data_IF_829456308012
#
_entry.id   IF_829456308012
#
_cell.length_a   1.000
_cell.length_b   1.000
_cell.length_c   1.000
_cell.angle_alpha   90.00
_cell.angle_beta   90.00
_cell.angle_gamma   90.00
#
_symmetry.space_group_name_H-M   'P 1'
#
loop_
_entity.id
_entity.type
_entity.pdbx_description
1 polymer ?
#
# COMPACT_ATOMS: atom_id res chain seq x y z
N UNK A 1 52.61 -1.64 21.47
CA UNK A 1 52.41 -0.54 20.94
C UNK A 1 51.08 -0.61 19.74
N UNK A 2 50.19 0.03 19.67
CA UNK A 2 49.59 0.45 18.63
C UNK A 2 49.71 1.69 18.16
N UNK A 3 50.02 0.95 16.45
CA UNK A 3 50.10 2.26 15.27
C UNK A 3 48.63 2.49 14.58
N UNK A 4 48.43 3.67 14.85
CA UNK A 4 47.35 4.44 13.55
C UNK A 4 47.00 3.39 12.37
N UNK A 5 45.76 3.43 12.32
CA UNK A 5 45.04 4.18 11.03
C UNK A 5 43.91 5.07 10.92
N UNK A 6 43.38 6.25 11.03
CA UNK A 6 42.49 7.12 10.79
C UNK A 6 42.22 7.72 9.72
N UNK A 7 40.74 6.81 8.76
CA UNK A 7 40.44 7.64 7.92
C UNK A 7 38.80 7.63 8.07
N UNK A 8 38.06 8.42 8.44
CA UNK A 8 37.57 9.67 7.63
C UNK A 8 37.16 9.37 5.95
N UNK A 9 35.88 9.44 6.28
CA UNK A 9 35.00 9.74 5.07
C UNK A 9 33.26 10.13 5.78
N UNK A 10 33.13 11.55 6.00
CA UNK A 10 31.41 11.77 6.09
C UNK A 10 31.17 11.50 4.77
N UNK A 11 30.20 11.05 4.27
CA UNK A 11 29.42 10.55 3.43
C UNK A 11 27.98 11.74 3.31
N UNK A 12 28.37 13.05 3.61
CA UNK A 12 27.14 13.87 4.26
C UNK A 12 27.02 14.17 2.20
N UNK A 13 25.57 14.03 2.33
CA UNK A 13 24.88 14.94 1.38
C UNK A 13 25.04 15.43 -0.10
N UNK A 14 24.18 13.76 -1.10
CA UNK A 14 24.03 14.78 -2.28
C UNK A 14 22.43 14.67 -2.59
N UNK A 15 21.95 15.08 -1.73
CA UNK A 15 20.35 14.92 -2.16
C UNK A 15 20.45 16.21 -3.05
N UNK A 16 19.96 15.51 -4.51
CA UNK A 16 19.50 16.36 -6.00
C UNK A 16 18.08 17.01 -5.78
N UNK A 17 17.57 17.85 -4.90
CA UNK A 17 16.33 18.19 -5.32
C UNK A 17 16.00 18.65 -6.81
N UNK A 18 15.60 17.95 -7.43
CA UNK A 18 14.95 18.10 -8.95
C UNK A 18 14.01 18.53 -8.35
N UNK A 19 13.26 20.36 -8.01
CA UNK A 19 12.51 20.99 -7.86
C UNK A 19 11.11 20.42 -9.82
N UNK A 20 10.66 19.33 -9.73
CA UNK A 20 9.62 19.53 -10.71
C UNK A 20 8.65 20.42 -10.99
N UNK A 21 9.22 21.44 -12.21
CA UNK A 21 8.16 22.25 -12.29
C UNK A 21 6.84 21.63 -12.53
N UNK A 22 5.70 22.08 -11.78
CA UNK A 22 4.67 21.02 -11.94
C UNK A 22 4.24 22.02 -13.29
N UNK A 23 4.02 21.34 -14.73
CA UNK A 23 2.85 21.75 -15.40
C UNK A 23 1.79 22.14 -14.74
N UNK A 24 0.71 22.77 -14.83
CA UNK A 24 -0.66 22.86 -14.02
C UNK A 24 -0.98 22.56 -15.67
N UNK A 25 -1.35 21.69 -15.94
CA UNK A 25 -2.38 21.50 -17.15
C UNK A 25 -3.38 21.66 -16.72
N UNK A 26 -4.15 22.68 -17.43
CA UNK A 26 -5.71 23.23 -17.12
C UNK A 26 -6.35 21.87 -16.32
N UNK A 27 -7.62 21.83 -15.50
CA UNK A 27 -8.66 21.25 -14.57
C UNK A 27 -9.28 21.04 -15.56
N UNK A 28 -8.90 19.73 -16.29
CA UNK A 28 -9.82 18.68 -17.45
C UNK A 28 -11.05 18.60 -16.38
N UNK A 29 -11.87 19.42 -16.51
CA UNK A 29 -13.64 19.47 -15.87
C UNK A 29 -14.07 18.13 -16.52
N UNK A 30 -14.46 16.93 -16.14
CA UNK A 30 -14.95 15.87 -16.52
C UNK A 30 -16.03 15.93 -16.53
N UNK A 31 -17.03 17.46 -16.27
CA UNK A 31 -18.01 18.42 -16.63
C UNK A 31 -17.97 18.66 -18.04
N UNK A 32 -16.93 19.04 -18.68
CA UNK A 32 -16.32 19.96 -19.76
C UNK A 32 -16.37 18.80 -21.13
N UNK A 33 -15.92 17.70 -20.99
CA UNK A 33 -15.49 16.44 -21.47
C UNK A 33 -17.30 15.35 -21.34
N UNK A 34 -17.98 15.61 -22.51
CA UNK A 34 -19.89 15.28 -21.88
C UNK A 34 -19.77 13.35 -21.91
N UNK A 35 -19.01 13.46 -20.87
CA UNK A 35 -18.99 12.22 -20.35
C UNK A 35 -20.90 12.12 -19.52
N UNK A 36 -21.46 10.72 -19.81
CA UNK A 36 -22.62 10.85 -18.68
C UNK A 36 -22.51 10.38 -17.32
N UNK A 37 -23.67 10.81 -16.49
CA UNK A 37 -23.30 10.20 -14.96
C UNK A 37 -22.98 8.89 -14.66
N UNK A 38 -23.42 8.06 -15.93
CA UNK A 38 -24.07 6.63 -16.08
C UNK A 38 -21.87 6.37 -15.93
N UNK A 39 -21.55 6.88 -17.19
CA UNK A 39 -20.39 6.39 -17.25
C UNK A 39 -19.42 6.86 -15.88
N UNK A 40 -19.61 7.97 -15.81
CA UNK A 40 -18.53 8.40 -14.51
C UNK A 40 -18.43 7.18 -13.55
N UNK A 41 -19.59 7.20 -12.53
CA UNK A 41 -20.37 6.00 -11.92
C UNK A 41 -19.46 4.39 -12.33
N UNK A 42 -19.21 3.98 -13.51
CA UNK A 42 -18.74 2.89 -13.76
C UNK A 42 -17.15 3.28 -13.63
N UNK A 43 -16.75 3.84 -14.22
CA UNK A 43 -14.77 4.63 -13.87
C UNK A 43 -14.51 4.38 -12.77
N UNK A 44 -15.45 5.25 -11.56
CA UNK A 44 -14.93 5.48 -10.60
C UNK A 44 -15.01 3.96 -10.20
N UNK A 45 -16.29 3.06 -10.19
CA UNK A 45 -16.20 1.93 -10.03
C UNK A 45 -15.09 0.82 -10.05
N UNK A 46 -14.86 1.02 -11.21
CA UNK A 46 -13.72 0.26 -12.07
C UNK A 46 -12.28 0.69 -10.88
N UNK A 47 -12.01 2.03 -11.01
CA UNK A 47 -10.62 2.23 -9.85
C UNK A 47 -11.03 1.88 -9.15
N UNK A 48 -11.74 2.10 -7.86
CA UNK A 48 -11.73 1.64 -6.54
C UNK A 48 -11.71 0.48 -7.12
N UNK A 49 -12.00 -0.87 -7.86
CA UNK A 49 -11.58 -2.25 -8.07
C UNK A 49 -10.24 -2.93 -8.25
N UNK A 50 -9.87 -1.69 -9.10
CA UNK A 50 -8.54 -1.81 -9.68
C UNK A 50 -7.29 -1.85 -8.30
N UNK A 51 -8.17 -0.21 -7.69
CA UNK A 51 -7.21 -0.55 -6.50
C UNK A 51 -7.11 -0.85 -4.87
N UNK A 52 -8.39 -1.86 -5.39
CA UNK A 52 -8.77 -2.78 -3.86
C UNK A 52 -8.22 -4.26 -3.84
N UNK A 53 -7.74 -4.31 -5.36
CA UNK A 53 -7.21 -5.75 -5.67
C UNK A 53 -5.72 -5.87 -4.96
N UNK A 54 -5.12 -4.70 -5.59
CA UNK A 54 -3.43 -4.24 -4.76
C UNK A 54 -3.88 -4.38 -2.95
N UNK A 55 -4.87 -3.12 -2.80
CA UNK A 55 -4.97 -3.65 -1.08
C UNK A 55 -4.70 -4.84 -0.49
N UNK A 56 -6.09 -5.95 -1.33
CA UNK A 56 -6.23 -7.40 -1.02
C UNK A 56 -4.44 -8.22 -0.85
N UNK A 57 -3.95 -7.92 -1.57
CA UNK A 57 -2.72 -8.31 -2.10
C UNK A 57 -1.73 -8.35 -0.87
N UNK A 58 -2.08 -6.99 -0.67
CA UNK A 58 -0.90 -6.79 0.31
C UNK A 58 -1.33 -6.79 2.07
N UNK A 59 -3.28 -7.07 2.26
CA UNK A 59 -3.15 -7.67 2.95
C UNK A 59 -3.48 -8.97 3.50
N UNK A 60 -3.44 -9.87 2.17
CA UNK A 60 -3.25 -11.31 2.74
C UNK A 60 -2.14 -11.93 2.92
N UNK A 61 -1.10 -11.24 2.11
CA UNK A 61 -0.12 -11.71 2.01
C UNK A 61 0.90 -11.17 3.47
N UNK A 62 0.76 -9.93 4.31
CA UNK A 62 1.00 -9.57 5.80
C UNK A 62 0.71 -10.43 6.56
N UNK A 63 -1.08 -10.57 6.41
CA UNK A 63 -1.49 -11.57 7.36
C UNK A 63 -0.97 -12.97 7.38
N UNK A 64 -0.44 -13.58 6.17
CA UNK A 64 0.40 -14.90 6.29
C UNK A 64 1.45 -14.80 6.99
N UNK A 65 2.78 -13.87 6.66
CA UNK A 65 3.54 -13.48 6.90
C UNK A 65 3.19 -13.59 8.67
N UNK A 66 2.37 -13.09 9.26
CA UNK A 66 2.18 -13.01 10.89
C UNK A 66 1.62 -14.25 10.88
N UNK A 67 0.51 -14.90 10.64
CA UNK A 67 0.41 -16.46 10.90
C UNK A 67 1.39 -17.54 10.91
N UNK A 68 1.92 -17.17 9.94
CA UNK A 68 3.48 -18.40 9.70
C UNK A 68 4.27 -17.87 10.77
N UNK A 69 4.56 -16.80 11.58
CA UNK A 69 5.67 -16.51 12.34
C UNK A 69 4.85 -16.68 13.85
N UNK A 70 3.91 -16.59 13.94
CA UNK A 70 3.01 -16.66 14.78
C UNK A 70 2.84 -18.24 15.20
N UNK A 71 3.03 -18.59 14.32
CA UNK A 71 2.49 -20.68 14.11
C UNK A 71 3.78 -21.02 14.73
N UNK A 72 5.02 -20.79 14.02
CA UNK A 72 6.50 -21.23 14.16
C UNK A 72 6.52 -20.60 16.02
N UNK A 73 6.24 -19.72 16.01
CA UNK A 73 6.83 -19.05 17.36
C UNK A 73 5.79 -20.40 18.52
N UNK A 74 5.06 -20.38 18.35
CA UNK A 74 3.81 -21.21 19.42
C UNK A 74 4.50 -22.70 19.12
N UNK A 75 5.19 -23.14 17.62
CA UNK A 75 5.48 -24.71 17.91
C UNK A 75 7.15 -24.33 18.73
N UNK A 76 8.18 -23.37 18.71
CA UNK A 76 9.36 -23.32 19.26
C UNK A 76 8.86 -23.35 20.81
N UNK A 77 8.13 -22.69 21.17
CA UNK A 77 7.64 -22.39 22.35
C UNK A 77 7.24 -23.89 23.34
N UNK A 78 6.40 -24.66 22.43
CA UNK A 78 5.50 -25.97 23.00
C UNK A 78 6.61 -27.05 22.95
N UNK A 79 7.62 -27.01 21.61
CA UNK A 79 8.30 -28.12 21.56
C UNK A 79 9.17 -28.75 22.48
N UNK A 80 9.78 -27.49 23.85
CA UNK A 80 10.04 -27.92 25.33
C UNK A 80 11.46 -28.30 25.16
N UNK A 81 12.10 -28.64 24.07
CA UNK A 81 13.91 -28.54 23.68
C UNK A 81 15.00 -27.80 24.32
N UNK A 82 14.80 -28.92 25.70
CA UNK A 82 16.44 -28.03 26.67
C UNK A 82 17.51 -28.06 25.25
N UNK A 83 18.16 -27.13 25.32
CA UNK A 83 19.62 -26.39 25.43
C UNK A 83 20.37 -27.62 24.85
N UNK A 84 20.18 -28.80 23.89
CA UNK A 84 21.26 -29.24 22.86
C UNK A 84 21.74 -28.64 21.55
N UNK A 85 20.59 -27.87 21.05
CA UNK A 85 20.42 -27.13 19.99
C UNK A 85 20.71 -25.20 19.76
N UNK A 86 21.38 -24.53 20.84
CA UNK A 86 21.05 -23.26 21.15
C UNK A 86 21.05 -22.49 19.68
N UNK A 87 21.96 -22.51 19.01
CA UNK A 87 22.36 -21.75 17.86
C UNK A 87 21.09 -22.05 16.72
N UNK A 88 20.50 -23.03 16.40
CA UNK A 88 19.54 -23.68 15.27
C UNK A 88 18.54 -22.64 15.79
N UNK A 89 17.95 -22.95 17.17
CA UNK A 89 16.68 -21.96 18.11
C UNK A 89 16.80 -20.69 17.75
N UNK A 90 18.29 -19.45 18.16
CA UNK A 90 18.38 -18.43 18.04
C UNK A 90 18.11 -17.98 16.48
N UNK A 91 18.58 -18.64 15.21
CA UNK A 91 18.46 -18.26 13.49
C UNK A 91 16.49 -18.27 13.39
N UNK A 92 16.37 -19.58 14.03
CA UNK A 92 14.47 -19.40 14.00
C UNK A 92 13.94 -18.75 14.40
N UNK A 93 14.39 -18.19 15.71
CA UNK A 93 13.62 -17.04 16.34
C UNK A 93 13.69 -15.81 15.63
N UNK A 94 14.98 -15.57 14.93
CA UNK A 94 15.46 -14.59 14.70
C UNK A 94 14.71 -14.45 13.05
N UNK A 95 14.03 -15.41 12.49
CA UNK A 95 13.81 -15.67 11.49
C UNK A 95 11.74 -15.37 11.37
N UNK A 96 11.64 -15.74 12.77
CA UNK A 96 10.36 -15.66 13.03
C UNK A 96 9.60 -14.19 13.36
N UNK A 97 11.00 -13.33 14.53
CA UNK A 97 10.50 -12.26 14.52
C UNK A 97 10.45 -11.34 13.36
N UNK A 98 11.74 -11.30 12.25
CA UNK A 98 11.61 -10.57 11.17
C UNK A 98 10.36 -11.18 10.28
N UNK A 99 9.75 -12.31 9.95
CA UNK A 99 8.85 -12.46 9.70
C UNK A 99 7.32 -11.49 10.21
N UNK A 100 7.44 -11.50 11.50
CA UNK A 100 6.26 -10.30 12.07
C UNK A 100 6.35 -9.39 12.09
N UNK A 101 7.56 -9.03 11.83
CA UNK A 101 7.69 -7.30 11.68
C UNK A 101 7.17 -7.09 10.16
N UNK A 102 7.90 -7.78 9.36
CA UNK A 102 7.62 -7.75 7.88
C UNK A 102 5.88 -7.61 7.83
N UNK A 103 5.28 -8.82 7.98
CA UNK A 103 4.06 -9.10 8.00
C UNK A 103 3.26 -8.11 8.99
N UNK A 104 3.47 -7.52 10.00
CA UNK A 104 3.05 -6.36 10.62
C UNK A 104 2.95 -4.84 9.78
N UNK A 105 4.26 -4.68 9.17
CA UNK A 105 4.58 -3.83 8.11
C UNK A 105 3.63 -3.60 7.13
N UNK A 106 4.03 -4.62 6.50
CA UNK A 106 3.04 -4.97 4.89
C UNK A 106 0.93 -5.20 5.47
N UNK A 107 0.61 -5.52 6.42
CA UNK A 107 -0.62 -5.64 7.11
C UNK A 107 -1.11 -3.85 7.62
N UNK A 108 -0.41 -2.93 8.07
CA UNK A 108 -0.56 -1.91 8.50
C UNK A 108 -0.75 -1.46 7.11
N UNK A 109 0.24 -1.64 6.30
CA UNK A 109 0.37 -0.84 4.84
C UNK A 109 -0.81 -0.83 4.37
N UNK A 110 -1.22 -1.92 4.12
CA UNK A 110 -2.63 -2.57 3.40
C UNK A 110 -3.62 -2.03 4.21
N UNK A 111 -3.84 -2.14 5.71
CA UNK A 111 -4.76 -1.54 6.14
C UNK A 111 -4.61 0.24 5.92
N UNK A 112 -3.82 1.01 6.06
CA UNK A 112 -3.74 2.69 5.48
C UNK A 112 -4.88 2.60 3.69
N UNK A 113 -4.02 1.71 3.31
CA UNK A 113 -4.39 1.54 1.42
C UNK A 113 -5.91 1.56 1.45
N UNK A 114 -6.72 0.60 2.46
CA UNK A 114 -8.08 0.20 2.51
C UNK A 114 -8.68 0.81 3.04
N UNK A 115 -8.32 2.05 3.79
CA UNK A 115 -9.16 3.03 4.23
C UNK A 115 -9.51 4.23 3.37
N UNK A 116 -8.57 4.36 2.68
CA UNK A 116 -8.71 5.52 1.41
C UNK A 116 -9.28 4.64 0.24
N UNK A 117 -9.12 3.25 -0.15
CA UNK A 117 -10.29 2.93 -1.12
C UNK A 117 -10.67 1.68 -1.56
N UNK A 118 -11.39 1.67 -0.12
CA UNK A 118 -12.35 0.51 0.95
C UNK A 118 -13.44 0.81 0.76
N UNK A 119 -14.74 -0.17 0.46
CA UNK A 119 -15.75 -0.29 0.20
C UNK A 119 -16.32 1.14 1.05
N UNK A 120 -16.33 1.34 1.85
CA UNK A 120 -17.31 2.42 2.67
C UNK A 120 -16.83 4.18 2.00
N UNK A 121 -15.51 4.11 1.41
CA UNK A 121 -15.13 5.26 1.20
C UNK A 121 -15.63 5.50 -0.29
N UNK A 122 -16.22 4.41 -0.75
CA UNK A 122 -16.23 3.86 -2.25
C UNK A 122 -17.98 4.57 -1.78
N UNK A 123 -19.12 3.85 -1.16
CA UNK A 123 -20.21 4.20 -1.01
C UNK A 123 -20.42 5.56 -0.72
N UNK A 124 -19.38 6.32 0.24
CA UNK A 124 -19.68 8.04 0.73
C UNK A 124 -19.23 8.84 -1.00
N UNK A 125 -18.41 8.18 -1.75
CA UNK A 125 -18.10 9.31 -2.74
C UNK A 125 -19.40 9.10 -3.87
N UNK A 126 -19.72 7.75 -3.81
CA UNK A 126 -21.24 7.47 -5.05
C UNK A 126 -22.47 7.99 -4.26
N UNK A 127 -22.48 7.89 -2.80
CA UNK A 127 -23.64 9.00 -1.87
C UNK A 127 -23.63 10.07 -2.39
N UNK A 128 -22.50 10.94 -2.36
CA UNK A 128 -22.37 12.06 -2.61
C UNK A 128 -22.57 12.81 -3.96
N UNK A 129 -21.99 11.65 -4.61
CA UNK A 129 -22.07 12.04 -6.04
C UNK A 129 -23.93 11.56 -6.57
N UNK A 130 -24.28 11.09 -5.75
CA UNK A 130 -25.59 10.45 -6.25
C UNK A 130 -26.85 11.90 -5.52
N UNK A 131 -26.29 12.63 -4.40
CA UNK A 131 -26.50 14.06 -3.97
C UNK A 131 -26.53 14.96 -5.12
N UNK A 132 -25.83 14.64 -5.83
CA UNK A 132 -25.14 16.20 -7.15
C UNK A 132 -23.90 16.59 -6.29
N UNK A 133 -23.19 16.27 -5.85
CA UNK A 133 -21.95 16.78 -4.90
C UNK A 133 -20.94 16.61 -6.24
N UNK A 134 -19.90 17.08 -6.52
CA UNK A 134 -19.08 16.75 -7.12
C UNK A 134 -17.88 15.66 -6.61
N UNK A 135 -17.20 15.14 -7.95
CA UNK A 135 -16.40 13.62 -7.11
C UNK A 135 -15.34 15.03 -6.75
N UNK A 136 -14.84 14.14 -5.16
CA UNK A 136 -13.48 14.53 -4.70
C UNK A 136 -12.46 14.98 -5.77
N UNK A 137 -11.38 16.04 -5.31
CA UNK A 137 -10.43 16.34 -6.48
C UNK A 137 -9.46 15.15 -6.56
N UNK A 138 -9.02 14.45 -5.61
CA UNK A 138 -8.40 13.27 -5.58
C UNK A 138 -8.82 12.05 -6.64
N UNK A 139 -9.84 12.02 -6.97
CA UNK A 139 -10.39 11.18 -7.74
C UNK A 139 -10.49 11.16 -9.29
N UNK A 140 -11.06 12.49 -9.72
CA UNK A 140 -10.92 13.08 -11.24
C UNK A 140 -9.26 13.14 -11.42
N UNK A 141 -8.48 13.77 -11.04
CA UNK A 141 -6.90 13.14 -10.99
C UNK A 141 -6.92 12.16 -11.65
N UNK A 142 -7.10 11.13 -10.93
CA UNK A 142 -6.97 9.91 -10.92
C UNK A 142 -7.54 8.92 -12.13
N UNK A 143 -9.13 9.47 -12.33
CA UNK A 143 -10.14 9.25 -13.17
C UNK A 143 -9.12 9.44 -14.94
N UNK A 144 -8.27 8.44 -15.85
CA UNK A 144 -8.09 8.47 -16.63
C UNK A 144 -9.41 8.39 -17.87
N UNK A 145 -9.14 8.66 -18.95
CA UNK A 145 -9.90 8.26 -20.04
C UNK A 145 -10.29 7.11 -20.40
N UNK A 146 -9.41 6.33 -20.46
CA UNK A 146 -9.36 4.78 -20.47
C UNK A 146 -10.70 3.94 -19.27
N UNK A 147 -10.90 4.79 -18.33
CA UNK A 147 -11.72 4.33 -17.54
C UNK A 147 -13.26 4.54 -17.87
N UNK A 148 -13.24 5.46 -19.15
CA UNK A 148 -14.43 6.12 -19.65
C UNK A 148 -15.38 5.04 -20.95
N UNK A 149 -13.74 4.51 -21.49
CA UNK A 149 -14.09 3.58 -22.93
C UNK A 149 -14.16 2.06 -22.52
N UNK A 150 -14.94 1.88 -21.62
CA UNK A 150 -15.38 0.60 -21.09
C UNK A 150 -16.69 0.67 -22.15
N UNK A 151 -17.22 0.86 -22.85
CA UNK A 151 -18.50 0.14 -23.84
C UNK A 151 -18.08 -1.01 -23.58
N UNK A 152 -18.98 -2.05 -23.59
CA UNK A 152 -19.09 -3.77 -24.06
C UNK A 152 -18.66 -3.11 -25.31
N UNK A 153 -18.22 -3.75 -26.50
CA UNK A 153 -18.67 -3.59 -28.26
C UNK A 153 -19.52 -5.02 -28.43
#
# INVERSE_FOLDING_TARGET
>A
MPRSVLLITAALCLTTAVAAQAQTAPPTDLNAARYDRSDTLRAVQHLFMQRSKATRAWLETGVSFMASAAVEKTVLATSGIKKVDKGYYRTRQQEADQDLVFGTLMTSYGLFRLSRFGPQQYQRVMDAYAQGSALPHYLTRRLKPRFFRLLPL
#
